data_IF_390340520467
#
_entry.id   IF_390340520467
#
_cell.length_a   1.000
_cell.length_b   1.000
_cell.length_c   1.000
_cell.angle_alpha   90.00
_cell.angle_beta   90.00
_cell.angle_gamma   90.00
#
_symmetry.space_group_name_H-M   'P 1'
#
loop_
_entity.id
_entity.type
_entity.pdbx_description
1 polymer ?
#
# COMPACT_ATOMS: atom_id res chain seq x y z
N UNK A 1 -1.55 -5.05 20.79
CA UNK A 1 -0.19 -5.69 19.94
C UNK A 1 1.32 -4.64 20.58
N UNK A 2 2.12 -5.70 21.00
CA UNK A 2 3.17 -5.21 21.75
C UNK A 2 4.24 -4.13 20.57
N UNK A 3 4.81 -3.49 21.47
CA UNK A 3 5.99 -3.02 20.17
C UNK A 3 7.28 -4.29 20.20
N UNK A 4 7.72 -4.19 18.39
CA UNK A 4 8.65 -5.02 18.93
C UNK A 4 9.86 -4.22 19.10
N UNK A 5 10.99 -4.85 19.75
CA UNK A 5 12.09 -4.49 20.26
C UNK A 5 13.45 -4.85 19.76
N UNK A 6 12.98 -6.02 19.34
CA UNK A 6 14.02 -6.71 18.87
C UNK A 6 13.63 -7.73 18.08
N UNK A 7 14.07 -7.90 16.56
CA UNK A 7 13.73 -8.68 15.64
C UNK A 7 14.83 -9.51 15.22
N UNK A 8 15.03 -10.90 14.75
CA UNK A 8 15.95 -12.06 14.31
C UNK A 8 16.59 -11.67 12.80
N UNK A 9 15.78 -10.67 12.04
CA UNK A 9 15.99 -10.31 10.82
C UNK A 9 15.89 -9.24 10.19
N UNK A 10 15.02 -8.37 10.83
CA UNK A 10 14.42 -6.62 10.70
C UNK A 10 15.59 -6.04 11.80
N UNK A 11 15.91 -5.01 10.88
CA UNK A 11 16.55 -3.45 11.77
C UNK A 11 15.52 -3.01 12.76
N UNK A 12 15.46 -3.05 14.04
CA UNK A 12 14.64 -2.25 14.21
C UNK A 12 15.12 -1.29 15.14
N UNK A 13 14.80 0.07 14.39
CA UNK A 13 15.37 1.56 15.02
C UNK A 13 14.37 2.34 15.53
N UNK A 14 15.15 2.94 16.18
CA UNK A 14 14.58 4.02 16.98
C UNK A 14 13.91 5.04 16.29
N UNK A 15 12.69 5.42 16.42
CA UNK A 15 11.55 7.08 15.84
C UNK A 15 11.35 7.74 16.59
N UNK A 16 11.46 8.99 15.30
CA UNK A 16 10.81 9.91 16.53
C UNK A 16 9.30 9.55 16.99
N UNK A 17 8.85 10.26 18.06
CA UNK A 17 7.63 10.01 18.81
C UNK A 17 6.69 11.34 18.43
N UNK A 18 5.30 11.42 17.61
CA UNK A 18 4.52 11.91 17.14
C UNK A 18 3.12 11.86 17.93
N UNK A 19 2.40 12.35 18.38
CA UNK A 19 1.08 12.49 18.95
C UNK A 19 -0.64 13.17 18.14
N UNK A 20 -1.47 12.41 18.36
CA UNK A 20 -2.90 12.82 17.84
C UNK A 20 -3.79 12.50 19.03
N UNK A 21 -4.86 12.71 18.41
CA UNK A 21 -6.00 12.67 19.84
C UNK A 21 -6.70 11.28 18.96
N UNK A 22 -7.14 10.57 19.75
CA UNK A 22 -8.26 9.36 19.73
C UNK A 22 -9.57 9.54 20.51
N UNK A 23 -10.41 9.66 19.92
CA UNK A 23 -11.54 10.11 21.07
C UNK A 23 -11.28 11.04 22.43
N UNK A 24 -10.65 12.40 21.97
CA UNK A 24 -10.34 13.20 22.37
C UNK A 24 -9.16 12.60 23.54
N UNK A 25 -8.75 11.46 23.81
CA UNK A 25 -7.23 10.90 24.31
C UNK A 25 -6.17 11.30 23.39
N UNK A 26 -5.25 11.74 23.92
CA UNK A 26 -3.82 11.52 23.76
C UNK A 26 -3.25 10.70 22.86
N UNK A 27 -2.57 10.32 22.10
CA UNK A 27 -2.19 8.84 21.43
C UNK A 27 -0.61 9.37 21.29
N UNK A 28 0.30 8.46 21.30
CA UNK A 28 1.64 8.53 21.30
C UNK A 28 1.95 7.35 19.99
N UNK A 29 2.26 7.75 18.91
CA UNK A 29 2.86 6.99 18.14
C UNK A 29 4.32 7.22 17.70
N UNK A 30 5.09 6.22 16.95
CA UNK A 30 6.23 6.48 16.12
C UNK A 30 6.43 6.49 14.57
N UNK A 31 7.07 7.38 14.68
CA UNK A 31 6.96 7.95 12.71
C UNK A 31 7.06 6.96 12.09
N UNK A 32 6.60 6.66 10.74
CA UNK A 32 5.87 5.57 9.88
C UNK A 32 5.68 4.70 10.47
N UNK A 33 5.15 4.41 11.60
CA UNK A 33 4.08 3.15 11.97
C UNK A 33 2.69 3.94 11.88
N UNK A 34 1.98 2.81 11.14
CA UNK A 34 0.80 2.80 11.30
C UNK A 34 -0.52 3.11 12.73
N UNK A 35 -1.53 4.28 11.91
CA UNK A 35 -2.65 4.10 13.16
C UNK A 35 -2.89 3.32 14.08
N UNK A 36 -2.96 1.98 13.59
CA UNK A 36 -3.31 0.86 13.76
C UNK A 36 -1.91 0.39 15.10
N UNK A 37 -1.17 0.42 14.45
CA UNK A 37 -0.13 0.15 15.64
C UNK A 37 0.19 1.00 16.49
N UNK A 38 -0.01 1.69 16.76
CA UNK A 38 -0.11 3.04 18.15
C UNK A 38 -1.81 2.84 19.01
N UNK A 39 -2.35 2.87 18.00
CA UNK A 39 -3.40 2.28 19.12
C UNK A 39 -3.90 1.51 19.99
N UNK A 40 -3.42 0.31 19.02
CA UNK A 40 -3.07 -1.05 19.73
C UNK A 40 -1.97 -1.19 20.90
N UNK A 41 -1.07 -0.25 20.41
CA UNK A 41 0.73 0.20 21.83
C UNK A 41 -0.28 0.36 22.90
N UNK A 42 -1.71 1.57 22.61
CA UNK A 42 -2.42 2.29 23.49
C UNK A 42 -2.88 2.15 24.61
N UNK A 43 -3.51 0.44 23.96
CA UNK A 43 -4.40 0.07 24.92
C UNK A 43 -6.16 -0.14 24.27
N UNK A 44 -5.89 0.68 22.83
CA UNK A 44 -7.25 0.27 21.83
C UNK A 44 -7.09 -0.26 20.83
N UNK A 45 -7.39 -1.98 20.83
CA UNK A 45 -7.61 -2.56 20.04
C UNK A 45 -9.11 -2.93 19.15
N UNK A 46 -10.01 -2.12 19.83
CA UNK A 46 -11.13 -1.90 19.39
C UNK A 46 -10.98 -1.01 17.93
N UNK A 47 -11.76 -0.94 16.89
CA UNK A 47 -11.98 0.18 15.69
C UNK A 47 -12.68 0.72 15.75
N UNK A 48 -13.66 -0.62 15.53
CA UNK A 48 -15.34 -0.60 14.85
C UNK A 48 -15.80 -1.59 15.63
N UNK A 49 -17.77 -1.20 15.41
CA UNK A 49 -18.27 -2.55 15.71
C UNK A 49 -19.28 -3.08 14.38
N UNK A 50 -19.07 -4.08 14.35
CA UNK A 50 -20.29 -4.91 13.19
C UNK A 50 -22.01 -4.62 13.67
N UNK A 51 -22.92 -4.65 12.57
CA UNK A 51 -23.86 -4.96 12.69
C UNK A 51 -24.85 -4.90 13.84
N UNK A 52 -24.28 -6.28 14.46
CA UNK A 52 -24.63 -6.60 15.77
C UNK A 52 -23.92 -6.17 16.89
N UNK A 53 -23.39 -5.11 16.95
CA UNK A 53 -22.63 -4.64 18.04
C UNK A 53 -21.36 -5.43 18.42
N UNK A 54 -21.25 -6.59 17.96
CA UNK A 54 -19.49 -7.26 18.35
C UNK A 54 -18.89 -6.55 17.86
N UNK A 55 -17.84 -6.33 18.61
CA UNK A 55 -16.16 -5.56 18.61
C UNK A 55 -15.52 -5.86 17.07
N UNK A 56 -14.99 -4.74 16.36
CA UNK A 56 -14.06 -5.39 15.20
C UNK A 56 -12.19 -4.77 15.34
N UNK A 57 -11.64 -5.97 15.05
CA UNK A 57 -10.64 -4.87 15.02
C UNK A 57 -9.58 -5.01 13.85
N UNK A 58 -7.80 -5.12 13.68
CA UNK A 58 -7.18 -5.59 12.34
C UNK A 58 -7.95 -6.94 12.50
N UNK A 59 -7.92 -7.27 10.65
CA UNK A 59 -8.45 -8.98 9.79
C UNK A 59 -7.51 -8.70 9.06
N UNK A 60 -7.26 -7.94 7.99
CA UNK A 60 -6.28 -8.20 7.18
C UNK A 60 -4.56 -7.73 7.62
N UNK A 61 -4.71 -6.24 8.15
CA UNK A 61 -3.66 -5.73 8.33
C UNK A 61 -2.84 -5.03 6.80
N UNK A 62 -3.08 -4.86 5.77
CA UNK A 62 -2.65 -4.91 4.86
C UNK A 62 -3.49 -3.75 3.78
N UNK A 63 -4.09 -3.87 4.36
CA UNK A 63 -5.33 -2.47 3.87
C UNK A 63 -6.30 -2.96 2.61
N UNK A 64 -6.69 -3.85 2.14
CA UNK A 64 -7.33 -4.58 1.84
C UNK A 64 -9.08 -4.88 2.75
N UNK A 65 -8.99 -5.10 3.55
CA UNK A 65 -10.38 -5.45 4.06
C UNK A 65 -11.03 -3.55 4.87
N UNK A 66 -12.35 -3.58 5.08
CA UNK A 66 -12.62 -2.74 5.67
C UNK A 66 -13.00 -2.43 7.16
N UNK A 67 -12.43 -3.55 8.06
CA UNK A 67 -12.59 -3.85 9.60
C UNK A 67 -11.82 -2.57 10.11
N UNK A 68 -10.88 -2.19 9.73
CA UNK A 68 -10.25 -1.29 10.43
C UNK A 68 -10.38 0.41 9.66
N UNK A 69 -11.72 0.52 9.10
CA UNK A 69 -11.74 1.89 8.60
C UNK A 69 -11.92 2.85 9.60
N UNK A 70 -11.54 4.08 10.00
CA UNK A 70 -11.90 5.15 10.82
C UNK A 70 -12.11 6.35 10.07
N UNK A 71 -12.23 7.19 11.10
CA UNK A 71 -12.05 9.06 10.20
C UNK A 71 -11.33 9.41 11.32
N UNK A 72 -10.21 9.76 10.16
CA UNK A 72 -8.60 10.19 10.30
C UNK A 72 -8.68 11.58 9.60
N UNK A 73 -9.08 12.58 10.38
CA UNK A 73 -9.18 14.05 9.94
C UNK A 73 -10.10 14.31 8.85
N UNK A 74 -11.19 14.09 9.53
CA UNK A 74 -12.54 13.40 8.70
C UNK A 74 -12.75 13.23 7.36
N UNK A 75 -11.59 12.07 7.31
CA UNK A 75 -11.91 11.55 5.87
C UNK A 75 -11.44 9.88 6.68
N UNK A 76 -12.87 9.32 6.00
CA UNK A 76 -12.45 7.59 6.20
C UNK A 76 -11.28 7.33 5.64
N UNK A 77 -10.42 6.48 6.68
CA UNK A 77 -9.13 6.20 5.81
C UNK A 77 -8.96 4.77 6.30
N UNK A 78 -7.95 3.39 6.36
CA UNK A 78 -7.80 2.55 6.88
C UNK A 78 -6.86 2.39 8.12
N UNK A 79 -6.85 2.31 9.17
CA UNK A 79 -5.51 2.86 9.88
C UNK A 79 -4.66 1.78 9.95
N UNK A 80 -4.56 0.51 9.87
CA UNK A 80 -3.80 -0.44 9.29
C UNK A 80 -2.65 -0.22 8.47
N UNK A 81 -2.63 0.81 7.38
CA UNK A 81 -2.15 1.32 6.47
C UNK A 81 -1.38 3.07 6.52
N UNK A 82 -2.43 3.70 6.95
CA UNK A 82 -2.27 4.97 7.13
C UNK A 82 -1.15 5.28 8.42
N UNK A 83 -0.27 5.93 8.40
CA UNK A 83 0.31 6.57 9.23
C UNK A 83 0.44 7.99 10.21
N UNK A 84 0.97 7.46 11.31
CA UNK A 84 0.82 9.18 12.02
C UNK A 84 1.86 10.28 12.04
N UNK A 85 2.01 9.56 10.53
CA UNK A 85 3.62 11.22 11.00
C UNK A 85 2.83 12.55 10.82
N UNK A 86 1.28 12.82 9.91
CA UNK A 86 1.02 14.22 9.57
C UNK A 86 -0.89 14.07 10.04
N UNK A 87 -0.95 13.54 11.10
CA UNK A 87 -2.29 13.54 11.74
C UNK A 87 -2.70 14.30 13.09
N UNK A 88 -3.59 14.92 12.85
CA UNK A 88 -4.23 15.47 14.06
C UNK A 88 -5.60 14.12 15.07
N UNK A 89 -6.30 13.78 14.48
CA UNK A 89 -7.07 13.54 15.08
C UNK A 89 -7.85 12.15 13.93
N UNK A 90 -7.94 10.92 15.44
CA UNK A 90 -8.14 9.57 15.06
C UNK A 90 -9.72 9.57 15.43
N UNK A 91 -11.09 9.41 15.32
CA UNK A 91 -12.63 8.94 16.00
C UNK A 91 -12.84 7.46 14.70
N UNK A 92 -13.87 6.74 15.71
CA UNK A 92 -14.80 5.60 15.10
C UNK A 92 -15.62 6.28 14.22
N UNK A 93 -16.04 5.62 13.08
CA UNK A 93 -17.05 6.26 12.41
C UNK A 93 -18.47 5.86 12.68
N UNK A 94 -19.20 7.35 12.74
CA UNK A 94 -20.33 7.22 12.80
C UNK A 94 -21.23 6.60 12.39
N UNK A 95 -22.32 5.60 13.13
CA UNK A 95 -23.16 4.87 12.51
C UNK A 95 -23.88 5.78 11.61
N UNK A 96 -24.29 6.87 11.38
CA UNK A 96 -25.23 7.33 10.63
C UNK A 96 -24.12 8.50 9.64
N UNK A 97 -22.52 8.60 10.02
CA UNK A 97 -21.45 9.31 8.83
C UNK A 97 -21.78 8.81 7.86
N UNK A 98 -22.44 10.28 7.13
CA UNK A 98 -22.16 10.66 5.72
C UNK A 98 -21.00 11.41 5.43
N UNK A 99 -20.27 11.07 4.43
CA UNK A 99 -19.47 11.79 4.13
C UNK A 99 -19.51 13.03 3.30
N UNK A 100 -19.42 14.55 3.37
CA UNK A 100 -19.45 15.43 3.11
C UNK A 100 -19.77 15.44 1.71
N UNK A 101 -19.78 16.45 1.06
CA UNK A 101 -19.74 16.38 -0.46
C UNK A 101 -18.16 17.06 -0.01
N UNK A 102 -17.14 16.95 -0.34
CA UNK A 102 -15.74 17.53 -1.34
C UNK A 102 -15.95 18.15 -2.71
N UNK A 103 -15.86 19.59 -2.78
CA UNK A 103 -15.98 19.91 -4.08
C UNK A 103 -14.93 19.94 -5.12
N UNK A 104 -14.49 19.16 -5.95
CA UNK A 104 -13.29 19.03 -6.90
C UNK A 104 -13.15 19.71 -7.78
N UNK A 105 -11.99 20.51 -7.51
CA UNK A 105 -11.88 21.57 -8.68
C UNK A 105 -10.75 21.10 -9.44
N UNK A 106 -10.73 20.98 -10.68
CA UNK A 106 -10.56 20.17 -11.79
C UNK A 106 -9.32 21.65 -12.11
N UNK A 107 -8.01 21.46 -11.77
CA UNK A 107 -7.36 23.22 -11.88
C UNK A 107 -6.53 22.85 -12.72
N UNK A 108 -6.52 21.79 -13.68
CA UNK A 108 -5.12 21.61 -14.97
C UNK A 108 -5.69 20.02 -15.32
N UNK A 109 -5.43 19.69 -16.84
CA UNK A 109 -5.42 18.50 -17.92
C UNK A 109 -4.78 17.18 -16.68
N UNK A 110 -5.23 16.50 -17.13
CA UNK A 110 -4.72 15.31 -16.45
C UNK A 110 -3.58 14.59 -17.81
N UNK A 111 -2.61 13.90 -16.83
CA UNK A 111 -1.47 13.49 -17.25
C UNK A 111 -2.32 12.14 -17.91
N UNK A 112 -1.55 11.96 -19.09
CA UNK A 112 -1.50 10.52 -19.94
C UNK A 112 -0.75 9.98 -20.22
N UNK A 113 -0.21 9.18 -19.91
CA UNK A 113 1.37 8.19 -19.76
C UNK A 113 0.75 7.30 -21.30
N UNK A 114 1.59 6.79 -21.68
CA UNK A 114 1.62 5.49 -23.10
C UNK A 114 2.71 4.96 -23.15
N UNK A 115 2.82 3.54 -22.73
CA UNK A 115 3.15 2.54 -22.82
C UNK A 115 3.44 1.73 -23.92
N UNK A 116 4.20 0.63 -24.53
CA UNK A 116 3.23 -0.81 -24.76
C UNK A 116 2.93 -1.59 -24.19
N UNK A 117 3.46 -2.33 -22.72
CA UNK A 117 2.64 -2.84 -21.63
C UNK A 117 2.59 -2.17 -20.75
N UNK A 118 1.50 -1.91 -19.88
CA UNK A 118 1.44 -1.92 -18.71
C UNK A 118 1.19 -2.99 -18.00
N UNK A 119 1.61 -2.97 -16.32
CA UNK A 119 2.12 -3.90 -15.47
C UNK A 119 1.05 -3.41 -14.42
N UNK A 120 0.12 -4.61 -14.12
CA UNK A 120 -0.64 -3.99 -13.02
C UNK A 120 -0.46 -4.72 -11.74
N UNK A 121 0.38 -4.20 -10.82
CA UNK A 121 1.42 -4.94 -9.64
C UNK A 121 2.65 -4.81 -9.58
N UNK A 122 3.40 -4.63 -8.71
CA UNK A 122 4.78 -4.73 -8.51
C UNK A 122 4.92 -6.02 -7.54
N UNK A 123 3.81 -7.01 -7.06
CA UNK A 123 4.40 -7.99 -6.80
C UNK A 123 5.43 -9.07 -7.78
N UNK A 124 5.68 -10.45 -6.82
CA UNK A 124 6.67 -11.14 -7.79
C UNK A 124 6.33 -11.38 -9.07
N UNK A 125 5.51 -11.57 -9.43
CA UNK A 125 4.20 -11.66 -11.16
C UNK A 125 4.98 -10.59 -12.00
N UNK A 126 4.52 -9.65 -11.40
CA UNK A 126 4.63 -8.50 -12.10
C UNK A 126 5.80 -7.78 -12.40
N UNK A 127 7.26 -7.78 -11.71
CA UNK A 127 7.77 -7.82 -11.80
C UNK A 127 8.99 -8.45 -12.27
N UNK A 128 8.97 -9.65 -11.98
CA UNK A 128 9.68 -10.97 -13.01
C UNK A 128 8.84 -10.68 -14.61
N UNK A 129 7.90 -10.22 -14.92
CA UNK A 129 7.21 -9.47 -15.91
C UNK A 129 8.16 -8.71 -16.69
N UNK A 130 8.18 -7.39 -15.86
CA UNK A 130 8.80 -6.01 -16.16
C UNK A 130 10.72 -6.71 -16.08
N UNK A 131 10.79 -7.70 -15.75
CA UNK A 131 12.06 -7.92 -15.45
C UNK A 131 12.60 -9.04 -17.40
N UNK A 132 11.72 -9.49 -17.84
CA UNK A 132 11.19 -9.95 -18.72
C UNK A 132 11.78 -8.63 -20.34
N UNK A 133 10.30 -7.68 -20.08
CA UNK A 133 10.36 -7.25 -20.76
C UNK A 133 11.72 -5.98 -21.08
N UNK A 134 12.21 -5.72 -19.82
CA UNK A 134 13.45 -4.89 -20.10
C UNK A 134 14.66 -5.26 -20.18
N UNK A 135 14.62 -6.85 -20.75
CA UNK A 135 15.76 -7.53 -21.51
C UNK A 135 15.88 -7.89 -23.10
N UNK A 136 14.32 -7.70 -23.21
CA UNK A 136 13.98 -7.20 -24.33
C UNK A 136 13.69 -6.03 -24.92
N UNK A 137 14.19 -4.73 -24.56
CA UNK A 137 13.76 -3.67 -24.51
C UNK A 137 12.39 -3.61 -24.88
N UNK A 138 11.48 -3.72 -24.25
CA UNK A 138 9.69 -3.27 -24.71
C UNK A 138 9.71 -2.00 -23.57
N UNK A 139 9.18 -1.11 -23.85
CA UNK A 139 8.41 -0.03 -22.83
C UNK A 139 7.80 -0.61 -22.14
N UNK A 140 7.31 -0.36 -20.77
CA UNK A 140 6.46 -0.28 -19.95
C UNK A 140 6.88 0.11 -18.80
N UNK A 141 5.35 0.00 -18.08
CA UNK A 141 5.10 1.17 -17.02
C UNK A 141 4.92 -0.09 -16.11
N UNK A 142 5.02 -0.29 -14.75
CA UNK A 142 4.18 -1.09 -13.59
C UNK A 142 3.48 -0.01 -12.75
N UNK A 143 2.43 -0.45 -12.43
CA UNK A 143 1.23 0.19 -11.43
C UNK A 143 1.20 -0.24 -10.41
N UNK A 144 1.42 0.15 -8.98
CA UNK A 144 0.94 -0.77 -7.82
C UNK A 144 0.54 0.57 -6.63
N UNK A 145 -0.49 -0.34 -5.92
CA UNK A 145 -1.27 0.62 -4.87
C UNK A 145 -0.54 0.70 -3.83
N UNK A 146 0.66 -0.42 -3.13
CA UNK A 146 1.85 -0.33 -2.32
C UNK A 146 2.42 0.86 -2.11
N UNK A 147 2.86 1.66 -1.15
CA UNK A 147 4.00 2.22 -0.87
C UNK A 147 5.54 2.25 -1.63
N UNK A 148 5.68 0.68 -1.53
CA UNK A 148 6.96 -0.18 -2.21
C UNK A 148 6.56 -1.73 -3.17
N UNK A 149 7.58 -1.69 -3.77
CA UNK A 149 7.84 -2.45 -4.95
C UNK A 149 7.71 -4.45 -4.08
N UNK A 150 7.10 -5.22 -4.57
CA UNK A 150 7.22 -6.82 -3.93
C UNK A 150 6.04 -7.56 -3.32
N UNK A 151 4.70 -6.71 -3.00
CA UNK A 151 3.51 -6.72 -2.76
C UNK A 151 3.81 -7.94 -1.39
N UNK A 152 3.49 -9.39 -1.69
CA UNK A 152 3.01 -10.26 -0.33
C UNK A 152 4.52 -10.49 0.07
N UNK A 153 5.60 -10.55 -0.51
CA UNK A 153 7.41 -11.03 -0.46
C UNK A 153 7.55 -9.79 0.54
N UNK A 154 6.98 -9.01 0.73
CA UNK A 154 7.95 -7.98 1.95
C UNK A 154 7.64 -8.77 3.38
N UNK A 155 6.19 -9.21 3.25
CA UNK A 155 6.35 -10.13 5.04
C UNK A 155 6.68 -11.50 4.76
N UNK A 156 7.34 -12.16 3.67
CA UNK A 156 8.46 -13.12 3.86
C UNK A 156 9.71 -13.00 4.53
N UNK A 157 9.79 -12.71 5.73
CA UNK A 157 11.43 -12.98 6.28
C UNK A 157 11.67 -14.27 6.11
N UNK A 158 11.02 -15.14 5.79
CA UNK A 158 11.95 -16.57 5.40
C UNK A 158 12.87 -16.63 4.36
N UNK A 159 13.32 -17.70 4.80
CA UNK A 159 14.64 -17.74 3.00
C UNK A 159 13.55 -18.61 1.97
N UNK A 160 13.58 -18.82 1.30
CA UNK A 160 13.01 -19.25 0.47
C UNK A 160 13.97 -20.13 -0.56
N UNK A 161 13.67 -21.57 -0.91
CA UNK A 161 14.60 -22.57 -1.01
C UNK A 161 13.62 -22.86 -2.93
N UNK A 162 14.46 -22.65 -3.79
CA UNK A 162 13.84 -22.99 -4.84
C UNK A 162 14.40 -23.75 -5.37
N UNK A 163 14.01 -25.32 -6.03
CA UNK A 163 14.44 -26.02 -6.42
C UNK A 163 14.88 -26.26 -7.62
N UNK A 164 15.30 -25.16 -8.14
CA UNK A 164 15.33 -24.66 -9.49
C UNK A 164 16.57 -24.92 -9.87
N UNK A 165 16.86 -25.22 -11.49
CA UNK A 165 18.08 -25.79 -11.99
C UNK A 165 19.04 -24.70 -11.77
N UNK A 166 18.62 -23.16 -11.75
CA UNK A 166 19.38 -22.47 -11.94
C UNK A 166 19.62 -21.56 -11.12
N UNK A 167 19.00 -22.33 -9.40
CA UNK A 167 19.24 -21.63 -8.46
C UNK A 167 19.22 -20.22 -7.83
N UNK A 168 18.50 -19.18 -9.08
CA UNK A 168 18.79 -17.85 -9.16
C UNK A 168 18.05 -17.29 -7.61
N UNK A 169 17.56 -17.60 -7.04
CA UNK A 169 16.76 -17.14 -5.74
C UNK A 169 16.55 -18.02 -5.04
N UNK A 170 18.05 -18.75 -4.70
CA UNK A 170 17.89 -19.72 -3.37
C UNK A 170 18.62 -18.93 -2.70
N UNK A 171 17.71 -19.06 -1.18
CA UNK A 171 18.39 -18.63 0.32
C UNK A 171 18.37 -17.15 0.00
N UNK A 172 17.33 -16.33 -0.68
CA UNK A 172 17.03 -15.28 -0.50
C UNK A 172 15.49 -14.99 0.61
N UNK A 173 15.31 -14.28 1.20
CA UNK A 173 14.33 -13.85 1.49
C UNK A 173 13.34 -12.85 0.39
N UNK A 174 11.94 -12.81 1.11
CA UNK A 174 11.07 -12.42 -0.02
C UNK A 174 11.31 -10.75 -0.25
N UNK A 175 11.57 -9.73 0.46
CA UNK A 175 12.23 -8.61 0.47
C UNK A 175 13.68 -8.36 -1.01
N UNK A 176 14.20 -9.82 -0.49
CA UNK A 176 15.47 -9.46 -1.33
C UNK A 176 14.79 -9.76 -2.79
N UNK A 177 14.44 -10.61 -3.10
CA UNK A 177 13.87 -11.18 -4.57
C UNK A 177 13.34 -10.25 -4.88
N UNK A 178 12.06 -9.51 -4.40
CA UNK A 178 11.69 -8.34 -4.35
C UNK A 178 12.54 -7.61 -5.18
N UNK A 179 13.68 -6.62 -4.64
CA UNK A 179 14.63 -5.98 -5.04
C UNK A 179 15.19 -6.39 -6.03
N UNK A 180 15.81 -7.47 -5.79
CA UNK A 180 16.57 -8.34 -7.36
C UNK A 180 15.36 -8.43 -8.74
N UNK A 181 14.53 -8.77 -8.64
CA UNK A 181 13.41 -8.34 -9.60
C UNK A 181 13.23 -7.14 -10.41
N UNK A 182 12.95 -6.12 -9.13
CA UNK A 182 12.68 -4.97 -9.41
C UNK A 182 14.20 -4.69 -10.59
N UNK A 183 15.23 -4.60 -10.06
CA UNK A 183 16.46 -4.11 -10.25
C UNK A 183 16.99 -2.81 -9.74
N UNK A 184 18.22 -2.04 -10.47
CA UNK A 184 18.35 -0.89 -9.52
C UNK A 184 17.69 0.22 -10.52
N UNK A 185 16.96 0.67 -11.48
CA UNK A 185 16.58 1.29 -12.07
C UNK A 185 14.96 1.08 -11.95
N UNK A 186 14.44 1.69 -10.14
CA UNK A 186 12.88 2.09 -10.77
C UNK A 186 12.48 2.75 -11.44
N UNK A 187 12.74 3.25 -12.70
CA UNK A 187 12.18 4.13 -13.78
C UNK A 187 10.66 3.70 -14.36
N UNK A 188 10.31 3.93 -14.52
CA UNK A 188 8.62 3.64 -14.37
C UNK A 188 7.48 2.49 -14.07
N UNK A 189 8.03 2.65 -12.38
CA UNK A 189 7.07 1.87 -11.32
C UNK A 189 6.71 3.25 -10.62
N UNK A 190 5.45 3.07 -11.26
CA UNK A 190 4.52 3.94 -10.51
C UNK A 190 4.19 3.50 -8.86
N UNK A 191 4.24 4.19 -7.93
CA UNK A 191 4.23 3.40 -6.57
C UNK A 191 2.67 4.53 -6.16
N UNK A 192 2.18 3.62 -5.22
CA UNK A 192 0.81 4.54 -4.20
C UNK A 192 -0.17 4.72 -5.45
N UNK A 193 -0.06 3.69 -6.79
CA UNK A 193 -0.90 4.27 -7.76
C UNK A 193 -1.77 3.19 -8.07
N UNK A 194 -3.30 3.27 -7.55
CA UNK A 194 -4.03 2.45 -7.86
C UNK A 194 -4.56 2.34 -8.89
N UNK A 195 -4.45 1.58 -9.70
CA UNK A 195 -5.44 1.30 -11.03
C UNK A 195 -6.88 0.62 -11.11
N UNK A 196 -7.87 2.08 -10.76
CA UNK A 196 -9.18 1.54 -10.30
C UNK A 196 -10.07 1.21 -11.22
N UNK A 197 -9.72 1.16 -12.71
CA UNK A 197 -10.76 1.03 -14.12
C UNK A 197 -9.84 1.16 -15.04
N UNK A 198 -10.41 -0.18 -16.22
CA UNK A 198 -9.71 -0.91 -17.40
C UNK A 198 -10.47 -0.08 -18.57
N UNK A 199 -10.61 0.95 -18.87
CA UNK A 199 -11.62 1.46 -20.79
C UNK A 199 -11.31 0.98 -21.58
N UNK A 200 -12.01 1.09 -22.09
CA UNK A 200 -11.94 1.30 -23.97
C UNK A 200 -10.24 1.16 -24.29
N UNK A 201 -9.65 0.70 -25.09
CA UNK A 201 -8.84 0.27 -25.39
C UNK A 201 -7.40 0.27 -25.02
N UNK A 202 -7.59 -0.65 -23.95
CA UNK A 202 -6.64 -0.47 -22.95
C UNK A 202 -6.44 0.91 -22.16
N UNK A 203 -7.05 1.29 -22.21
CA UNK A 203 -7.00 2.91 -21.01
C UNK A 203 -6.46 2.63 -19.55
N UNK A 204 -5.66 2.64 -19.08
CA UNK A 204 -5.80 2.27 -17.39
C UNK A 204 -6.32 4.02 -16.96
N UNK A 205 -7.29 3.83 -16.06
CA UNK A 205 -7.35 4.91 -15.19
C UNK A 205 -6.56 4.96 -13.61
N UNK A 206 -6.27 5.87 -13.37
CA UNK A 206 -4.91 5.30 -12.09
C UNK A 206 -5.42 6.76 -11.14
N UNK A 207 -5.63 6.40 -10.17
CA UNK A 207 -5.15 7.91 -8.84
C UNK A 207 -4.11 7.31 -7.73
N UNK A 208 -3.59 8.21 -7.43
CA UNK A 208 -2.25 8.27 -6.66
C UNK A 208 -2.83 8.61 -5.57
N UNK A 209 -3.23 7.38 -4.72
CA UNK A 209 -3.52 7.86 -3.33
C UNK A 209 -3.18 8.73 -2.56
N UNK A 210 -1.67 8.87 -2.75
CA UNK A 210 -0.83 9.60 -2.04
C UNK A 210 -0.86 11.37 -2.28
N UNK A 211 -1.29 11.62 -3.69
CA UNK A 211 -1.50 12.79 -3.37
C UNK A 211 -2.60 13.18 -4.27
N UNK A 212 -3.71 12.20 -4.47
CA UNK A 212 -4.82 12.27 -5.05
C UNK A 212 -4.97 12.78 -6.43
N UNK A 213 -3.73 12.83 -6.82
CA UNK A 213 -3.81 12.86 -8.52
C UNK A 213 -4.21 11.76 -9.54
N UNK A 214 -4.80 12.37 -10.03
CA UNK A 214 -5.70 11.37 -11.44
C UNK A 214 -5.26 11.43 -12.69
N UNK A 215 -4.74 10.43 -13.31
CA UNK A 215 -3.51 10.41 -14.31
C UNK A 215 -4.42 9.07 -15.07
N UNK A 216 -4.25 9.07 -16.59
CA UNK A 216 -4.32 8.18 -17.48
C UNK A 216 -2.97 7.68 -18.20
N UNK A 217 -2.93 6.13 -18.31
CA UNK A 217 -1.81 5.13 -19.12
C UNK A 217 -2.19 4.28 -20.34
N UNK A 218 -2.32 4.79 -21.79
CA UNK A 218 -2.59 4.06 -22.81
C UNK A 218 -1.71 2.99 -22.86
N UNK A 219 -1.67 1.96 -23.45
CA UNK A 219 -1.22 0.65 -23.16
C UNK A 219 -1.80 -0.19 -24.95
N UNK A 220 -1.02 -0.68 -25.09
CA UNK A 220 -1.32 -2.00 -26.22
C UNK A 220 -1.39 -3.21 -25.96
N UNK A 221 -0.76 -3.28 -24.72
CA UNK A 221 -0.92 -4.78 -24.18
C UNK A 221 -0.98 -4.37 -22.63
N UNK A 222 -1.65 -4.99 -21.75
CA UNK A 222 -1.86 -5.20 -20.07
C UNK A 222 -0.97 -6.79 -19.39
N UNK A 223 -0.31 -6.54 -18.69
CA UNK A 223 -0.25 -7.77 -17.60
C UNK A 223 -1.04 -7.53 -16.39
N UNK A 224 -1.80 -8.33 -16.06
CA UNK A 224 -2.51 -8.01 -14.30
C UNK A 224 -1.90 -9.19 -13.74
N UNK A 225 -1.23 -8.29 -12.79
CA UNK A 225 -0.14 -9.02 -11.83
C UNK A 225 -1.05 -8.71 -10.16
N UNK A 226 -1.91 -8.25 -10.27
CA UNK A 226 -2.76 -7.86 -9.09
C UNK A 226 -3.32 -8.75 -7.70
N UNK A 227 -2.36 -9.94 -8.05
CA UNK A 227 -2.20 -11.09 -6.63
C UNK A 227 -1.13 -10.78 -5.52
#
# INVERSE_FOLDING_TARGET
MYKINKHPILAVTEKERVGFSFEGKKITGEKGFTIAAALHQAGYPVHSHSIRNRNRSLECGIGKCGACEMLVDGQIRRICIATVDDIKEVREIPRDYHPGKTQYAKSSPYKVYRTEVAIIGAGPAGLAAREELNRHGVPNIVIDNNPQIGGQFLMQTHQFFFFEKEQKFGGMRGFDIANTLAGEDHGGIFLDSTVWDILEGNRLAVKNIKTNEIYYDDANHLVIATG
#
